data_IF_123336144171
#
_entry.id   IF_123336144171
#
_cell.length_a   1.000
_cell.length_b   1.000
_cell.length_c   1.000
_cell.angle_alpha   90.00
_cell.angle_beta   90.00
_cell.angle_gamma   90.00
#
_symmetry.space_group_name_H-M   'P 1'
#
loop_
_entity.id
_entity.type
_entity.pdbx_description
1 polymer ?
#
# COMPACT_ATOMS: atom_id res chain seq x y z
N UNK A 1 -15.71 -1.84 21.54
CA UNK A 1 -16.08 -3.37 20.99
C UNK A 1 -14.57 -3.52 20.96
N UNK A 2 -14.00 -4.71 20.45
CA UNK A 2 -12.47 -4.95 19.97
C UNK A 2 -12.69 -4.43 18.59
N UNK A 3 -11.31 -3.41 18.65
CA UNK A 3 -11.16 -2.92 16.97
C UNK A 3 -11.26 -4.09 15.88
N UNK A 4 -11.75 -4.09 14.87
CA UNK A 4 -11.28 -4.61 13.53
C UNK A 4 -9.85 -4.89 13.77
N UNK A 5 -9.05 -6.17 13.18
CA UNK A 5 -8.22 -6.37 12.98
C UNK A 5 -8.01 -6.02 11.30
N UNK A 6 -7.10 -5.16 10.61
CA UNK A 6 -7.35 -5.29 9.24
C UNK A 6 -6.27 -4.62 8.78
N UNK A 7 -5.37 -5.57 7.84
CA UNK A 7 -4.66 -6.07 7.28
C UNK A 7 -4.58 -4.70 5.85
N UNK A 8 -3.85 -3.76 6.31
CA UNK A 8 -3.96 -2.51 5.14
C UNK A 8 -3.02 -2.74 3.88
N UNK A 9 -2.53 -3.54 3.92
CA UNK A 9 -1.76 -3.79 2.58
C UNK A 9 -1.16 -5.21 2.32
N UNK A 10 -2.09 -6.15 1.24
CA UNK A 10 -1.72 -7.51 0.90
C UNK A 10 -1.82 -7.52 -0.74
N UNK A 11 -1.43 -8.13 -1.12
CA UNK A 11 -0.94 -7.99 -2.81
C UNK A 11 -1.67 -9.53 -3.11
N UNK A 12 -2.89 -9.31 -3.97
CA UNK A 12 -3.54 -10.50 -4.49
C UNK A 12 -3.26 -10.38 -6.19
N UNK A 13 -3.48 -11.54 -6.71
CA UNK A 13 -3.39 -11.59 -8.36
C UNK A 13 -4.41 -12.20 -9.26
N UNK A 14 -4.60 -12.04 -9.92
CA UNK A 14 -5.71 -12.27 -10.56
C UNK A 14 -5.05 -13.85 -10.95
N UNK A 15 -6.12 -14.91 -11.79
CA UNK A 15 -5.95 -15.96 -12.21
C UNK A 15 -4.88 -16.12 -13.01
N UNK A 16 -4.86 -15.14 -14.60
CA UNK A 16 -4.00 -15.19 -15.84
C UNK A 16 -2.60 -15.05 -14.96
N UNK A 17 -2.70 -13.98 -14.30
CA UNK A 17 -1.14 -13.86 -13.27
C UNK A 17 -0.26 -14.78 -12.99
N UNK A 18 -1.18 -15.51 -12.42
CA UNK A 18 -0.70 -16.75 -11.59
C UNK A 18 -0.31 -17.90 -12.13
N UNK A 19 -1.62 -17.91 -13.54
CA UNK A 19 -1.36 -19.33 -14.39
C UNK A 19 0.10 -19.07 -15.33
N UNK A 20 0.05 -17.91 -15.77
CA UNK A 20 1.53 -17.62 -16.87
C UNK A 20 2.81 -16.68 -16.43
N UNK A 21 3.42 -16.63 -14.90
CA UNK A 21 4.08 -15.52 -14.47
C UNK A 21 5.42 -15.31 -15.26
N UNK A 22 5.22 -16.53 -16.04
CA UNK A 22 6.75 -16.06 -16.91
C UNK A 22 6.58 -14.92 -18.17
N UNK A 23 5.07 -15.21 -18.60
CA UNK A 23 4.47 -14.45 -19.72
C UNK A 23 4.52 -13.01 -18.97
N UNK A 24 3.96 -12.95 -18.24
CA UNK A 24 3.95 -11.57 -17.08
C UNK A 24 5.34 -10.73 -16.74
N UNK A 25 6.31 -11.70 -16.35
CA UNK A 25 7.81 -11.23 -15.95
C UNK A 25 8.79 -11.06 -18.01
N UNK A 26 8.35 -11.73 -19.00
CA UNK A 26 8.84 -11.29 -20.15
C UNK A 26 8.39 -9.71 -20.37
N UNK A 27 7.05 -9.54 -19.89
CA UNK A 27 6.73 -8.26 -20.48
C UNK A 27 7.10 -6.91 -19.23
N UNK A 28 7.42 -7.93 -17.82
CA UNK A 28 7.27 -6.45 -16.77
C UNK A 28 9.01 -6.48 -16.52
N UNK A 29 9.50 -5.91 -16.52
CA UNK A 29 10.66 -6.15 -15.93
C UNK A 29 10.90 -6.18 -14.34
N UNK A 30 10.14 -5.12 -14.30
CA UNK A 30 9.75 -5.01 -12.48
C UNK A 30 9.37 -6.30 -11.75
N UNK A 31 8.01 -7.15 -12.27
CA UNK A 31 7.86 -8.39 -12.15
C UNK A 31 8.99 -9.23 -12.19
N UNK A 32 9.73 -9.09 -13.03
CA UNK A 32 10.45 -10.10 -13.21
C UNK A 32 11.40 -10.00 -11.97
N UNK A 33 11.86 -8.84 -11.78
CA UNK A 33 12.54 -8.65 -11.07
C UNK A 33 12.44 -9.11 -9.43
N UNK A 34 11.06 -8.57 -9.28
CA UNK A 34 10.20 -9.23 -7.60
C UNK A 34 10.17 -10.56 -7.47
N UNK A 35 9.65 -10.99 -8.73
CA UNK A 35 9.46 -12.48 -8.76
C UNK A 35 10.30 -13.53 -9.26
N UNK A 36 11.81 -13.35 -9.00
CA UNK A 36 12.45 -14.34 -8.99
C UNK A 36 12.80 -15.66 -8.57
N UNK A 37 12.51 -16.53 -8.69
CA UNK A 37 12.52 -17.75 -7.97
C UNK A 37 11.29 -18.73 -7.56
N UNK A 38 11.40 -19.22 -6.39
CA UNK A 38 9.55 -20.20 -5.96
C UNK A 38 8.80 -18.58 -5.30
N UNK A 39 8.80 -17.68 -5.44
CA UNK A 39 7.98 -16.50 -4.82
C UNK A 39 6.41 -16.91 -5.23
N UNK A 40 5.28 -16.86 -4.43
CA UNK A 40 4.21 -17.46 -4.00
C UNK A 40 3.73 -16.28 -4.86
N UNK A 41 2.61 -16.33 -5.95
CA UNK A 41 1.77 -15.61 -6.04
C UNK A 41 0.24 -15.59 -5.65
N UNK A 42 -0.12 -15.03 -4.46
CA UNK A 42 -1.25 -15.46 -3.68
C UNK A 42 -2.75 -14.73 -5.09
N UNK A 43 -4.03 -15.23 -4.86
CA UNK A 43 -4.88 -15.74 -5.45
C UNK A 43 -5.98 -15.36 -4.19
N UNK A 44 -7.43 -15.53 -4.52
CA UNK A 44 -8.38 -14.97 -3.53
C UNK A 44 -8.49 -16.67 -2.68
N UNK A 45 -8.23 -17.72 -2.65
CA UNK A 45 -8.39 -18.76 -1.95
C UNK A 45 -7.39 -18.33 -0.94
N UNK A 46 -5.95 -18.00 -1.58
CA UNK A 46 -4.43 -17.66 -0.69
C UNK A 46 -5.16 -16.73 0.21
N UNK A 47 -5.67 -15.83 -0.31
CA UNK A 47 -6.13 -14.53 0.85
C UNK A 47 -7.17 -14.88 2.02
N UNK A 48 -7.92 -15.70 1.24
CA UNK A 48 -9.33 -16.03 2.46
C UNK A 48 -8.79 -16.80 3.36
N UNK A 49 -7.68 -18.01 3.04
CA UNK A 49 -7.31 -18.55 3.95
C UNK A 49 -6.38 -17.54 4.64
N UNK A 50 -5.24 -16.38 4.38
CA UNK A 50 -4.87 -15.92 5.27
C UNK A 50 -5.73 -14.98 6.43
N UNK A 51 -6.55 -14.56 5.96
CA UNK A 51 -7.57 -13.66 7.11
C UNK A 51 -7.88 -14.54 7.74
N UNK A 52 -8.69 -15.96 7.66
CA UNK A 52 -8.93 -16.55 8.17
C UNK A 52 -8.00 -17.27 9.37
N UNK A 53 -7.14 -18.32 8.93
CA UNK A 53 -5.54 -18.83 10.24
C UNK A 53 -5.21 -17.60 10.71
N UNK A 54 -4.97 -15.83 10.30
CA UNK A 54 -4.55 -15.41 10.70
C UNK A 54 -5.32 -14.39 11.91
N UNK A 55 -6.58 -14.49 11.65
CA UNK A 55 -7.90 -14.06 12.39
C UNK A 55 -7.98 -12.21 12.40
N UNK A 56 -7.83 -12.29 10.70
CA UNK A 56 -7.55 -11.05 10.10
C UNK A 56 -9.29 -10.73 9.84
N UNK A 57 -10.09 -9.69 10.10
CA UNK A 57 -11.49 -9.23 10.05
C UNK A 57 -11.18 -8.70 8.71
N UNK A 58 -10.50 -8.04 8.08
CA UNK A 58 -10.70 -7.11 6.70
C UNK A 58 -9.53 -6.87 6.13
N UNK A 59 -9.26 -6.78 5.08
CA UNK A 59 -8.28 -6.53 3.86
C UNK A 59 -8.22 -5.92 3.07
N UNK A 60 -6.93 -4.84 3.04
CA UNK A 60 -6.80 -3.97 1.52
C UNK A 60 -6.29 -4.07 0.59
N UNK A 61 -6.63 -4.92 -0.37
CA UNK A 61 -6.21 -5.60 -1.68
C UNK A 61 -5.82 -4.99 -2.50
N UNK A 62 -4.40 -5.13 -3.37
CA UNK A 62 -3.77 -4.72 -4.48
C UNK A 62 -3.35 -5.57 -5.15
N UNK A 63 -3.14 -5.34 -6.92
CA UNK A 63 -2.96 -5.88 -7.54
C UNK A 63 -1.54 -5.68 -8.00
N UNK A 64 -0.80 -6.08 -8.66
CA UNK A 64 0.20 -5.98 -9.03
C UNK A 64 0.83 -4.25 -10.25
N UNK A 65 1.31 -3.08 -9.68
CA UNK A 65 1.60 -1.98 -10.35
C UNK A 65 2.18 -2.14 -11.78
N UNK A 66 1.13 -2.77 -12.97
CA UNK A 66 2.10 -3.17 -13.97
C UNK A 66 1.92 -1.59 -14.59
N UNK A 67 3.23 -1.56 -15.54
CA UNK A 67 3.71 -0.55 -16.70
C UNK A 67 2.92 -0.10 -17.70
N UNK A 68 1.59 -1.41 -18.16
CA UNK A 68 0.86 -1.54 -18.91
C UNK A 68 -0.10 -1.01 -18.45
N UNK A 69 -1.56 0.01 -19.49
CA UNK A 69 -2.66 0.45 -18.64
C UNK A 69 -3.81 -0.16 -19.12
N UNK A 70 -3.79 -1.19 -19.95
CA UNK A 70 -4.32 -2.58 -20.49
C UNK A 70 -4.14 -3.48 -19.20
N UNK A 71 -3.26 -3.96 -18.68
CA UNK A 71 -2.83 -4.92 -17.46
C UNK A 71 -3.71 -4.19 -16.14
N UNK A 72 -3.49 -2.87 -16.27
CA UNK A 72 -3.95 -2.15 -15.09
C UNK A 72 -5.44 -2.05 -14.91
N UNK A 73 -6.56 -2.19 -16.63
CA UNK A 73 -7.40 -2.33 -16.29
C UNK A 73 -8.23 -3.39 -15.52
N UNK A 74 -7.58 -4.55 -16.81
CA UNK A 74 -7.88 -6.19 -16.02
C UNK A 74 -7.81 -6.28 -15.06
N UNK A 75 -7.31 -5.61 -14.20
CA UNK A 75 -6.73 -6.08 -12.86
C UNK A 75 -7.47 -5.37 -11.83
N UNK A 76 -8.35 -4.12 -12.29
CA UNK A 76 -9.17 -3.33 -11.39
C UNK A 76 -10.54 -3.95 -11.85
N UNK A 77 -10.63 -4.68 -13.00
CA UNK A 77 -12.37 -5.26 -12.67
C UNK A 77 -12.03 -6.67 -11.72
N UNK A 78 -11.19 -7.62 -12.02
CA UNK A 78 -11.06 -8.54 -11.29
C UNK A 78 -10.88 -8.08 -9.63
N UNK A 79 -9.97 -6.95 -9.41
CA UNK A 79 -9.98 -6.67 -7.83
C UNK A 79 -11.59 -6.04 -7.73
N UNK A 80 -11.93 -5.47 -8.12
CA UNK A 80 -13.71 -5.06 -8.25
C UNK A 80 -14.63 -6.30 -8.22
N UNK A 81 -14.04 -7.10 -8.74
CA UNK A 81 -15.18 -8.20 -8.77
C UNK A 81 -14.95 -8.89 -7.08
N UNK A 82 -13.35 -9.18 -7.07
CA UNK A 82 -12.97 -9.58 -5.70
C UNK A 82 -13.95 -9.37 -4.40
N UNK A 83 -13.49 -8.05 -4.52
CA UNK A 83 -14.63 -7.09 -3.36
C UNK A 83 -15.88 -7.14 -2.94
N UNK A 84 -16.91 -7.38 -4.48
CA UNK A 84 -18.22 -7.95 -4.33
C UNK A 84 -18.35 -9.18 -4.27
N UNK A 85 -17.84 -10.33 -4.65
CA UNK A 85 -17.69 -11.41 -3.69
C UNK A 85 -17.57 -11.72 -2.44
N UNK A 86 -16.68 -10.79 -1.62
CA UNK A 86 -16.43 -10.66 -0.07
C UNK A 86 -16.84 -9.13 0.34
N UNK A 87 -17.65 -9.12 0.27
CA UNK A 87 -17.97 -7.97 1.12
C UNK A 87 -18.19 -7.64 2.52
N UNK A 88 -17.06 -6.49 3.36
CA UNK A 88 -17.18 -6.48 4.36
C UNK A 88 -15.34 -7.07 4.80
N UNK A 89 -15.36 -7.87 3.87
CA UNK A 89 -13.80 -8.62 4.09
C UNK A 89 -12.48 -7.66 3.29
N UNK A 90 -12.55 -7.66 1.98
CA UNK A 90 -11.62 -7.17 1.47
C UNK A 90 -12.60 -5.55 0.54
N UNK A 91 -11.37 -4.87 1.11
CA UNK A 91 -11.15 -3.20 -0.30
C UNK A 91 -10.68 -3.33 -0.98
N UNK A 92 -11.05 -3.44 -2.14
CA UNK A 92 -10.33 -3.63 -3.50
C UNK A 92 -9.81 -1.84 -3.79
N UNK A 93 -8.48 -1.83 -4.14
CA UNK A 93 -7.52 -0.93 -4.51
C UNK A 93 -7.43 -1.08 -6.36
N UNK A 94 -7.57 0.06 -7.00
CA UNK A 94 -7.32 -0.10 -8.12
C UNK A 94 -6.35 0.31 -8.22
N UNK A 95 -5.56 0.21 -9.50
CA UNK A 95 -4.04 0.26 -10.55
C UNK A 95 -4.28 1.34 -11.42
N UNK A 96 -3.60 2.36 -11.69
CA UNK A 96 -3.85 3.29 -12.85
C UNK A 96 -2.45 3.45 -13.36
N UNK A 97 -1.57 3.47 -14.57
CA UNK A 97 -0.85 4.04 -15.28
C UNK A 97 -0.67 5.54 -14.76
N UNK A 98 0.18 6.03 -14.11
CA UNK A 98 -0.03 7.76 -14.37
C UNK A 98 0.98 8.08 -15.02
N UNK A 99 1.29 7.84 -16.24
CA UNK A 99 2.17 8.32 -17.61
C UNK A 99 1.01 7.80 -18.87
N UNK A 100 -0.26 7.26 -18.57
CA UNK A 100 -0.93 7.27 -19.10
C UNK A 100 -2.31 8.42 -19.82
N UNK A 101 -1.90 8.82 -21.01
CA UNK A 101 -3.25 10.24 -20.77
C UNK A 101 -4.34 9.25 -20.74
N UNK A 102 -4.81 8.67 -20.72
CA UNK A 102 -6.18 7.88 -19.76
C UNK A 102 -6.46 7.51 -18.38
N UNK A 103 -5.34 8.26 -17.63
CA UNK A 103 -5.31 7.35 -16.49
C UNK A 103 -6.31 8.52 -15.40
N UNK A 104 -6.80 9.91 -15.92
CA UNK A 104 -7.87 10.44 -15.56
C UNK A 104 -8.78 9.70 -15.39
N UNK A 105 -9.57 9.40 -16.67
CA UNK A 105 -10.38 8.12 -17.39
C UNK A 105 -10.45 7.40 -16.37
N UNK A 106 -9.52 6.57 -15.98
CA UNK A 106 -9.21 4.96 -15.37
C UNK A 106 -9.85 5.23 -13.68
N UNK A 107 -8.89 6.22 -12.77
CA UNK A 107 -9.55 6.51 -12.02
C UNK A 107 -11.00 6.83 -12.32
N UNK A 108 -11.67 7.48 -12.70
CA UNK A 108 -13.16 7.99 -12.96
C UNK A 108 -14.04 6.36 -12.77
N UNK A 109 -13.36 5.11 -13.71
CA UNK A 109 -13.74 3.75 -13.88
C UNK A 109 -13.43 3.54 -12.61
N UNK A 110 -12.34 3.43 -11.77
CA UNK A 110 -12.44 2.44 -10.52
C UNK A 110 -13.14 2.91 -9.58
N UNK A 111 -13.42 4.56 -8.95
CA UNK A 111 -14.71 4.84 -8.35
C UNK A 111 -16.28 4.20 -8.78
N UNK A 112 -16.31 3.99 -10.54
CA UNK A 112 -17.71 3.78 -11.05
C UNK A 112 -17.64 2.08 -10.42
N UNK A 113 -16.75 1.24 -10.34
CA UNK A 113 -16.59 0.25 -9.85
C UNK A 113 -16.48 -0.55 -8.72
N UNK A 114 -16.63 0.83 -8.04
CA UNK A 114 -16.93 0.77 -6.47
C UNK A 114 -15.56 0.62 -5.68
N UNK A 115 -14.82 0.76 -5.82
CA UNK A 115 -13.10 0.58 -5.77
C UNK A 115 -12.72 1.55 -4.11
N UNK A 116 -11.90 1.03 -3.39
CA UNK A 116 -11.78 1.83 -1.96
C UNK A 116 -10.92 2.80 -2.07
N UNK A 117 -9.57 2.42 -2.94
CA UNK A 117 -8.47 3.35 -3.35
C UNK A 117 -8.00 2.72 -4.69
N UNK A 118 -6.66 3.45 -4.80
CA UNK A 118 -5.60 3.24 -5.42
C UNK A 118 -3.93 2.77 -5.32
N UNK A 119 -3.89 1.83 -5.70
CA UNK A 119 -2.35 1.41 -5.60
C UNK A 119 -2.60 -0.04 -5.29
N UNK A 120 -1.55 -0.28 -5.27
CA UNK A 120 0.30 0.11 -4.52
C UNK A 120 0.85 1.12 -5.77
N UNK A 121 0.70 2.38 -5.67
CA UNK A 121 1.37 2.74 -7.28
C UNK A 121 2.98 2.86 -6.96
N UNK A 122 3.54 2.34 -7.93
CA UNK A 122 5.54 2.05 -7.93
C UNK A 122 5.77 2.72 -8.91
N UNK A 123 6.51 3.94 -8.80
CA UNK A 123 7.20 4.75 -9.88
C UNK A 123 8.27 4.21 -10.75
N UNK A 124 8.98 3.57 -9.72
CA UNK A 124 10.24 2.38 -10.56
C UNK A 124 9.50 1.35 -11.57
N UNK A 125 8.21 0.97 -11.13
CA UNK A 125 7.77 -0.45 -12.03
C UNK A 125 6.56 0.21 -13.26
N UNK A 126 6.52 1.60 -12.78
CA UNK A 126 5.27 2.26 -13.88
C UNK A 126 6.37 3.12 -14.68
N UNK A 127 7.49 3.27 -14.13
CA UNK A 127 8.13 4.65 -15.29
C UNK A 127 7.53 5.93 -14.93
N UNK A 128 6.84 6.11 -13.88
CA UNK A 128 6.62 8.03 -13.64
C UNK A 128 7.51 8.35 -12.65
N UNK A 129 7.29 9.57 -12.51
CA UNK A 129 8.00 10.12 -11.51
C UNK A 129 6.97 10.84 -10.50
N UNK A 130 7.70 10.56 -9.39
CA UNK A 130 6.69 10.82 -7.79
C UNK A 130 6.68 11.96 -7.86
N UNK A 131 7.32 13.19 -8.34
CA UNK A 131 7.22 14.45 -8.03
C UNK A 131 7.14 15.29 -9.11
N UNK A 132 5.96 14.28 -10.49
CA UNK A 132 5.86 15.04 -11.62
C UNK A 132 4.72 16.00 -11.33
N UNK A 133 4.45 16.66 -12.40
CA UNK A 133 2.79 17.76 -12.58
C UNK A 133 1.83 16.65 -12.93
N UNK A 134 2.41 15.32 -13.52
CA UNK A 134 0.91 14.51 -13.96
C UNK A 134 0.30 13.95 -12.87
N UNK A 135 1.52 13.59 -11.72
CA UNK A 135 1.14 12.64 -10.76
C UNK A 135 0.36 13.59 -9.55
N UNK A 136 0.35 14.96 -9.32
CA UNK A 136 -0.33 15.96 -8.94
C UNK A 136 -1.79 16.32 -9.72
N UNK A 137 -1.59 16.34 -10.75
CA UNK A 137 -3.02 16.96 -11.38
C UNK A 137 -3.69 15.30 -11.24
N UNK A 138 -3.50 14.29 -11.50
CA UNK A 138 -4.19 12.79 -11.12
C UNK A 138 -4.69 12.31 -9.20
N UNK A 139 -3.42 13.12 -8.67
CA UNK A 139 -4.25 13.08 -7.55
C UNK A 139 -5.46 14.48 -6.91
N UNK A 140 -5.24 15.40 -7.31
CA UNK A 140 -6.57 16.47 -7.41
C UNK A 140 -7.83 15.50 -8.08
N UNK A 141 -7.97 14.52 -8.92
CA UNK A 141 -8.90 14.00 -9.75
C UNK A 141 -8.94 13.23 -8.79
N UNK A 142 -8.50 12.05 -7.73
CA UNK A 142 -8.74 11.68 -7.15
C UNK A 142 -8.94 11.93 -5.60
N UNK A 143 -8.93 12.90 -5.11
CA UNK A 143 -9.44 13.65 -4.16
C UNK A 143 -10.74 14.06 -4.22
N UNK A 144 -11.26 14.76 -5.66
CA UNK A 144 -12.70 14.48 -6.03
C UNK A 144 -13.45 13.43 -5.97
N UNK A 145 -12.38 12.03 -6.32
CA UNK A 145 -13.30 10.90 -5.99
C UNK A 145 -13.64 10.32 -5.12
N UNK A 146 -12.84 10.74 -3.64
CA UNK A 146 -12.60 10.35 -2.49
C UNK A 146 -11.65 8.92 -2.59
N UNK A 147 -11.03 8.80 -3.32
CA UNK A 147 -10.14 7.69 -3.40
C UNK A 147 -8.82 7.82 -3.20
N UNK A 148 -8.33 7.35 -1.87
CA UNK A 148 -6.78 7.63 -1.18
C UNK A 148 -5.98 6.47 -1.98
N UNK A 149 -4.56 6.98 -1.50
CA UNK A 149 -3.78 6.26 -2.49
C UNK A 149 -2.93 5.79 -1.53
N UNK A 150 -1.94 4.38 -2.16
CA UNK A 150 -1.79 3.45 -1.37
C UNK A 150 -0.02 3.96 -2.24
N UNK A 151 0.77 4.32 -2.19
CA UNK A 151 2.56 4.40 -2.75
C UNK A 151 3.49 3.55 -2.10
N UNK A 152 4.31 3.11 -3.04
CA UNK A 152 4.99 1.98 -2.58
C UNK A 152 6.47 3.49 -2.12
N UNK A 153 7.18 2.89 -1.49
CA UNK A 153 8.08 3.86 -0.77
C UNK A 153 9.45 3.09 -0.23
N UNK A 154 10.41 3.86 -0.62
CA UNK A 154 12.02 3.02 -0.80
C UNK A 154 13.18 3.64 0.65
N UNK A 155 13.77 3.04 1.69
CA UNK A 155 14.71 3.79 2.16
C UNK A 155 16.06 4.24 0.99
N UNK A 156 16.10 5.21 1.29
CA UNK A 156 17.77 5.85 0.67
C UNK A 156 19.03 5.33 0.98
N UNK A 157 18.51 4.88 2.04
CA UNK A 157 19.97 3.90 3.05
C UNK A 157 19.94 2.42 2.89
N UNK A 158 20.67 1.76 3.61
CA UNK A 158 19.98 0.29 4.24
C UNK A 158 20.69 -0.83 2.90
N UNK A 159 20.37 -2.07 2.98
CA UNK A 159 20.84 -3.27 2.19
C UNK A 159 19.95 -3.07 0.71
N UNK A 160 20.71 -3.37 0.17
CA UNK A 160 19.83 -3.82 -1.30
C UNK A 160 18.56 -5.28 -1.24
N UNK A 161 17.57 -4.84 -1.99
CA UNK A 161 16.53 -5.88 -2.13
C UNK A 161 16.05 -5.85 -3.56
N UNK A 162 15.54 -6.85 -3.97
CA UNK A 162 14.23 -6.87 -5.01
C UNK A 162 13.21 -6.05 -4.95
N UNK A 163 12.81 -5.19 -5.62
CA UNK A 163 11.77 -3.89 -5.09
C UNK A 163 12.19 -2.57 -4.50
N UNK A 164 13.50 -2.51 -3.86
CA UNK A 164 13.84 -1.13 -3.50
C UNK A 164 14.10 -0.63 -4.81
N UNK A 165 13.44 0.79 -4.73
CA UNK A 165 13.01 2.15 -5.41
C UNK A 165 13.85 3.33 -5.39
N UNK A 166 13.71 4.18 -6.44
CA UNK A 166 13.78 5.33 -5.76
C UNK A 166 13.02 6.37 -5.73
N UNK A 167 11.88 6.09 -5.02
CA UNK A 167 10.39 6.66 -4.02
C UNK A 167 10.75 6.70 -2.72
N UNK A 168 11.68 7.81 -2.43
CA UNK A 168 12.69 8.43 -1.69
C UNK A 168 11.70 9.15 -0.41
N UNK A 169 11.98 9.52 0.74
CA UNK A 169 11.55 10.47 1.86
C UNK A 169 11.75 12.11 1.22
N UNK A 170 12.23 12.22 0.08
CA UNK A 170 12.77 13.92 -0.34
C UNK A 170 11.35 13.71 -1.46
N UNK A 171 11.65 12.75 -2.25
CA UNK A 171 10.23 12.45 -3.12
C UNK A 171 9.23 12.29 -2.92
N UNK A 172 9.06 11.83 -1.85
CA UNK A 172 7.45 11.71 -1.25
C UNK A 172 7.10 13.05 -0.68
N UNK A 173 7.78 13.70 0.14
CA UNK A 173 8.12 15.15 0.64
C UNK A 173 7.35 16.43 -0.32
N UNK A 174 8.37 16.18 -1.64
CA UNK A 174 7.86 16.55 -2.95
C UNK A 174 6.52 16.57 -3.58
N UNK A 175 6.23 15.61 -3.43
CA UNK A 175 4.90 14.89 -3.79
C UNK A 175 4.05 15.35 -2.89
N UNK A 176 3.86 15.50 -1.94
CA UNK A 176 2.88 15.37 -0.44
C UNK A 176 2.53 16.71 -0.60
N UNK A 177 3.49 17.87 -1.06
CA UNK A 177 3.49 19.21 -1.21
C UNK A 177 2.29 19.76 -2.10
N UNK A 178 2.09 18.76 -3.37
CA UNK A 178 1.41 18.85 -4.01
C UNK A 178 0.28 18.69 -4.58
N UNK A 179 0.40 17.19 -3.60
CA UNK A 179 -0.62 16.50 -3.22
C UNK A 179 -2.14 16.94 -3.14
N UNK A 180 -2.15 17.94 -2.70
CA UNK A 180 -3.84 18.92 -1.84
C UNK A 180 -3.90 17.94 -0.76
N UNK A 181 -5.64 17.99 -0.67
CA UNK A 181 -6.20 17.15 0.06
C UNK A 181 -6.44 15.69 -0.13
N UNK A 182 -5.19 15.21 -0.82
CA UNK A 182 -5.77 13.72 -1.14
C UNK A 182 -4.79 12.80 0.32
N UNK A 183 -5.83 11.89 0.58
CA UNK A 183 -5.31 10.96 1.31
C UNK A 183 -4.21 9.99 0.81
N UNK A 184 -3.42 10.22 1.71
CA UNK A 184 -2.26 9.28 1.29
C UNK A 184 -1.60 7.85 2.04
N UNK A 185 -1.39 6.33 1.69
CA UNK A 185 -1.01 5.82 2.73
C UNK A 185 0.84 5.38 2.10
N UNK A 186 1.78 5.98 2.97
CA UNK A 186 3.28 5.89 2.39
C UNK A 186 3.63 4.58 2.42
N UNK A 187 3.81 3.41 1.97
CA UNK A 187 4.16 1.92 2.24
C UNK A 187 5.70 1.79 3.04
N UNK A 188 5.77 0.93 3.62
CA UNK A 188 7.03 0.17 4.37
C UNK A 188 7.37 1.43 5.09
N UNK A 189 6.33 1.88 5.70
CA UNK A 189 6.87 3.41 7.08
C UNK A 189 7.11 4.62 6.03
N UNK A 190 6.97 4.92 4.31
CA UNK A 190 7.36 5.91 3.65
C UNK A 190 8.78 6.02 3.54
N UNK A 191 9.23 4.64 3.55
CA UNK A 191 10.90 5.00 3.28
C UNK A 191 11.58 5.44 4.74
N UNK A 192 10.91 5.74 5.65
CA UNK A 192 11.11 6.41 6.68
C UNK A 192 10.96 7.96 6.96
N UNK A 193 9.87 8.13 6.35
CA UNK A 193 10.17 9.49 5.83
C UNK A 193 9.50 9.89 7.86
N UNK A 194 8.54 9.33 8.65
CA UNK A 194 8.32 9.62 9.89
C UNK A 194 9.44 10.61 10.83
N UNK A 195 10.40 9.08 10.44
CA UNK A 195 11.62 9.47 11.35
C UNK A 195 12.50 11.04 11.64
N UNK A 196 11.85 11.81 10.44
CA UNK A 196 12.37 12.97 10.10
C UNK A 196 11.09 13.83 10.44
N UNK A 197 10.03 13.60 11.37
CA UNK A 197 9.79 14.37 12.26
C UNK A 197 9.53 15.24 13.34
N UNK A 198 10.50 15.19 13.66
CA UNK A 198 11.85 16.34 14.67
C UNK A 198 11.74 17.33 14.01
N UNK A 199 11.81 17.18 12.41
CA UNK A 199 11.72 18.94 11.76
C UNK A 199 10.29 19.12 11.82
N UNK A 200 10.00 20.28 12.24
CA UNK A 200 8.62 20.87 12.33
C UNK A 200 7.54 20.82 11.01
N UNK A 201 8.38 20.91 9.50
CA UNK A 201 7.93 21.29 8.39
C UNK A 201 7.22 19.49 7.99
N UNK A 202 8.68 18.91 8.45
CA UNK A 202 7.99 17.32 8.27
C UNK A 202 6.65 16.94 8.76
N UNK A 203 6.75 17.16 10.02
CA UNK A 203 6.25 16.79 11.17
C UNK A 203 4.64 17.27 10.70
N UNK A 204 4.34 18.26 10.14
CA UNK A 204 3.31 18.87 9.25
C UNK A 204 2.97 17.80 8.41
N UNK A 205 3.81 18.07 7.48
CA UNK A 205 3.16 16.54 6.35
C UNK A 205 2.34 15.77 6.72
N UNK A 206 3.34 14.81 7.85
CA UNK A 206 3.10 13.62 8.19
C UNK A 206 1.55 13.52 8.92
N UNK A 207 1.00 15.05 9.61
CA UNK A 207 -0.37 14.54 9.57
C UNK A 207 -1.50 14.80 9.17
N UNK A 208 -0.94 14.25 7.69
CA UNK A 208 -1.58 14.12 6.68
C UNK A 208 -1.48 12.67 5.45
N UNK A 209 -0.50 11.90 6.42
CA UNK A 209 -0.34 10.86 5.99
C UNK A 209 -0.40 9.70 6.71
N UNK A 210 -0.58 8.71 6.18
CA UNK A 210 -0.53 7.23 6.69
C UNK A 210 0.77 6.19 6.55
N UNK A 211 1.21 5.50 7.64
CA UNK A 211 2.29 4.77 6.63
C UNK A 211 1.95 3.42 7.43
N UNK A 212 2.00 2.50 6.32
CA UNK A 212 2.06 1.12 6.72
C UNK A 212 3.02 0.68 6.85
N UNK A 213 3.22 -0.85 7.45
CA UNK A 213 4.07 -1.44 8.19
C UNK A 213 4.35 -2.93 7.33
N UNK A 214 3.71 -2.34 5.86
CA UNK A 214 4.58 -3.69 4.87
C UNK A 214 5.74 -3.56 4.59
N UNK A 215 6.34 -5.02 5.00
CA UNK A 215 7.90 -5.50 4.99
C UNK A 215 8.84 -5.22 6.02
N UNK A 216 8.54 -4.62 6.70
CA UNK A 216 8.79 -3.94 8.08
C UNK A 216 9.75 -4.95 8.66
N UNK A 217 9.36 -6.13 8.75
CA UNK A 217 10.28 -6.93 9.82
C UNK A 217 11.79 -7.34 9.31
N UNK A 218 11.91 -6.93 7.72
CA UNK A 218 12.86 -7.28 6.97
C UNK A 218 13.72 -5.97 6.86
N UNK A 219 13.10 -4.52 7.11
CA UNK A 219 13.46 -3.21 7.10
C UNK A 219 14.25 -2.52 8.43
N UNK A 220 13.46 -2.81 8.86
CA UNK A 220 13.35 -1.83 10.31
C UNK A 220 13.69 -2.64 12.03
N UNK A 221 14.67 -2.80 13.35
CA UNK A 221 13.93 -3.01 14.09
C UNK A 221 12.53 -2.79 14.81
N UNK A 222 12.05 -3.38 15.75
CA UNK A 222 10.73 -3.56 16.51
C UNK A 222 10.23 -2.10 16.77
N UNK A 223 11.55 -1.29 17.47
CA UNK A 223 11.67 0.05 18.20
C UNK A 223 10.84 0.99 17.14
N UNK A 224 11.40 0.70 15.49
CA UNK A 224 10.79 1.70 14.58
C UNK A 224 9.26 2.33 15.14
N UNK A 225 8.40 1.17 15.20
CA UNK A 225 7.19 1.20 15.78
C UNK A 225 6.75 2.06 16.62
N UNK A 226 7.62 1.91 17.95
CA UNK A 226 7.51 2.99 19.02
C UNK A 226 8.21 4.47 18.69
N UNK A 227 9.32 4.53 17.65
CA UNK A 227 9.49 5.63 17.61
C UNK A 227 8.64 6.40 16.78
N UNK A 228 8.03 5.88 15.67
CA UNK A 228 7.26 6.56 14.59
C UNK A 228 5.81 6.57 15.41
N UNK A 229 5.00 5.84 16.13
CA UNK A 229 3.85 6.23 16.92
C UNK A 229 4.01 7.40 17.92
N UNK A 230 5.11 7.46 18.47
CA UNK A 230 5.63 9.05 19.32
C UNK A 230 5.50 10.19 18.46
N UNK A 231 6.38 9.81 17.50
CA UNK A 231 6.64 11.43 16.47
C UNK A 231 5.64 11.91 15.74
N UNK A 232 4.45 10.62 15.14
CA UNK A 232 3.44 11.42 14.58
C UNK A 232 2.13 10.73 14.56
N UNK A 233 1.92 9.82 15.68
CA UNK A 233 0.88 9.07 16.30
C UNK A 233 0.44 7.91 15.63
N UNK A 234 -0.07 7.10 16.78
CA UNK A 234 -0.49 5.48 16.51
C UNK A 234 -1.46 5.74 15.57
N UNK A 235 -2.44 6.37 15.59
CA UNK A 235 -3.57 6.65 14.21
C UNK A 235 -2.82 6.82 13.29
N UNK A 236 -1.75 6.94 12.40
CA UNK A 236 -1.09 7.47 11.43
C UNK A 236 -0.26 6.01 10.72
N UNK A 237 -0.09 5.23 11.73
CA UNK A 237 0.60 3.41 11.59
C UNK A 237 -0.48 2.93 11.25
N UNK A 238 -0.82 2.08 10.29
CA UNK A 238 -1.56 1.06 9.79
C UNK A 238 -0.97 -0.75 9.41
N UNK A 239 -1.71 -1.53 10.58
CA UNK A 239 -0.78 -2.73 10.08
C UNK A 239 -0.95 -2.58 8.98
N UNK A 240 0.32 -3.81 8.36
CA UNK A 240 0.52 -4.04 6.27
C UNK A 240 1.08 -5.11 6.39
N UNK A 241 0.90 -6.02 6.19
CA UNK A 241 1.87 -7.49 6.12
C UNK A 241 2.49 -7.77 4.72
N UNK A 242 2.28 -7.01 3.53
CA UNK A 242 2.96 -7.28 2.61
C UNK A 242 2.44 -8.75 1.88
N UNK A 243 1.18 -9.16 2.06
CA UNK A 243 0.93 -10.45 2.10
C UNK A 243 0.72 -10.99 0.07
N UNK A 244 1.72 -11.89 -0.04
CA UNK A 244 2.20 -12.99 0.20
C UNK A 244 3.52 -13.49 0.82
N UNK A 245 4.52 -11.93 0.70
CA UNK A 245 5.73 -11.89 1.14
C UNK A 245 5.58 -11.88 2.91
N UNK A 246 4.83 -11.91 3.63
CA UNK A 246 4.79 -12.11 5.14
C UNK A 246 2.97 -12.53 5.34
N UNK A 247 3.58 -13.05 6.27
CA UNK A 247 1.98 -13.51 7.18
C UNK A 247 1.89 -12.17 8.86
N UNK A 248 0.47 -12.04 9.65
CA UNK A 248 0.23 -11.07 10.59
C UNK A 248 1.03 -11.98 11.83
N UNK A 249 1.22 -13.41 11.77
CA UNK A 249 2.47 -14.29 12.50
C UNK A 249 3.52 -13.74 12.86
N UNK A 250 3.99 -13.17 12.07
CA UNK A 250 5.70 -12.52 12.04
C UNK A 250 5.87 -11.46 12.69
N UNK A 251 4.56 -10.47 12.19
CA UNK A 251 4.45 -9.04 13.33
C UNK A 251 3.89 -9.14 14.45
N UNK A 252 3.60 -9.90 14.95
CA UNK A 252 2.85 -10.19 16.61
C UNK A 252 3.82 -10.07 17.34
N UNK A 253 5.23 -10.97 17.30
CA UNK A 253 6.35 -11.10 18.33
C UNK A 253 7.01 -8.65 17.90
N UNK A 254 7.31 -8.80 16.91
CA UNK A 254 7.03 -7.24 16.54
C UNK A 254 6.43 -6.41 17.15
N UNK A 255 5.38 -6.38 17.15
CA UNK A 255 4.36 -5.66 17.88
C UNK A 255 4.69 -5.50 19.27
N UNK A 256 4.73 -6.88 19.88
CA UNK A 256 5.19 -6.99 21.63
C UNK A 256 6.20 -6.52 21.60
N UNK A 257 7.04 -6.76 20.92
CA UNK A 257 8.47 -6.02 21.52
C UNK A 257 8.45 -4.41 21.43
N UNK A 258 7.60 -3.90 20.49
CA UNK A 258 7.39 -2.30 20.16
C UNK A 258 7.41 -1.72 21.79
N UNK A 259 6.98 -2.18 22.64
CA UNK A 259 6.52 -1.52 23.84
C UNK A 259 4.98 -0.63 23.15
N UNK A 260 4.11 -0.78 22.63
CA UNK A 260 2.83 -0.29 22.38
C UNK A 260 2.00 -0.47 23.42
N UNK A 261 0.87 0.57 23.83
CA UNK A 261 -0.19 0.29 24.91
C UNK A 261 -0.98 -0.22 24.15
N UNK A 262 -2.37 -0.84 24.78
CA UNK A 262 -3.58 -1.22 23.90
C UNK A 262 -4.34 -0.84 23.10
N UNK A 263 -4.66 0.98 23.31
CA UNK A 263 -5.05 2.04 22.52
C UNK A 263 -4.05 2.05 21.40
N UNK A 264 -2.93 2.40 21.27
CA UNK A 264 -1.98 2.28 20.60
C UNK A 264 -2.08 1.27 19.61
N UNK A 265 -2.06 0.00 19.85
CA UNK A 265 -2.11 -1.17 19.55
C UNK A 265 -3.73 -1.47 18.72
N UNK A 266 -4.63 -0.93 19.06
CA UNK A 266 -5.76 -0.92 18.51
C UNK A 266 -6.11 -0.23 17.89
N UNK A 267 -5.42 1.06 17.21
CA UNK A 267 -5.31 2.34 16.30
C UNK A 267 -4.17 1.31 15.07
N UNK A 268 -3.38 0.70 15.56
CA UNK A 268 -2.31 0.10 14.39
C UNK A 268 -3.27 -0.89 14.16
N UNK A 269 -3.62 -1.83 14.46
CA UNK A 269 -4.30 -3.37 13.70
C UNK A 269 -5.64 -2.81 13.38
N UNK A 270 -6.24 -1.58 13.22
CA UNK A 270 -7.48 -1.24 11.98
C UNK A 270 -7.94 0.13 12.36
N UNK A 271 -7.85 0.84 13.51
CA UNK A 271 -8.69 2.34 13.51
C UNK A 271 -7.94 2.95 13.07
N UNK A 272 -6.85 3.19 12.66
CA UNK A 272 -6.26 4.21 11.33
C UNK A 272 -6.74 3.95 10.18
N UNK A 273 -6.92 2.37 9.77
CA UNK A 273 -7.14 1.71 8.58
C UNK A 273 -8.69 2.90 8.55
N UNK A 274 -9.90 2.75 9.15
CA UNK A 274 -10.76 3.00 9.23
C UNK A 274 -11.15 4.74 8.44
N UNK A 275 -9.75 5.57 9.37
CA UNK A 275 -9.84 7.05 8.60
C UNK A 275 -9.77 7.07 7.48
N UNK A 276 -8.92 6.14 6.84
CA UNK A 276 -7.91 5.83 5.32
C UNK A 276 -9.12 5.65 4.32
N UNK A 277 -10.21 4.29 4.59
CA UNK A 277 -10.81 3.65 3.46
C UNK A 277 -12.46 3.81 3.94
N UNK A 278 -12.56 4.82 4.97
CA UNK A 278 -14.40 5.16 5.35
C UNK A 278 -15.27 4.11 5.48
N UNK A 279 -14.81 2.83 5.77
CA UNK A 279 -15.62 1.41 5.98
C UNK A 279 -16.52 1.48 7.11
#
# INVERSE_FOLDING_TARGET
MPTAVVDAHVHVMPDRVRRDPVAVAAADPWFAACHVGERRLAGEDDLLRHLDEERIDRAVGFTWPFADPRLCAEANDWVAALQRRHPGRVAGCGIIQPADPGAAEELRRCARLGLRGIGELNADAQGFALDGDELARLAAVSTELDLPWTIHCSEPVGHAYPGKGTATPDRLVRFLERAGGLRVVAAHLGGGLPLYAHMPEVRQLCTKVWFDTAALPYLYRPSALRAVATLVGAERLLLGTDFPLLGLARYRRDLDEAGLDENELGLILGGGAAAVWRW
#
